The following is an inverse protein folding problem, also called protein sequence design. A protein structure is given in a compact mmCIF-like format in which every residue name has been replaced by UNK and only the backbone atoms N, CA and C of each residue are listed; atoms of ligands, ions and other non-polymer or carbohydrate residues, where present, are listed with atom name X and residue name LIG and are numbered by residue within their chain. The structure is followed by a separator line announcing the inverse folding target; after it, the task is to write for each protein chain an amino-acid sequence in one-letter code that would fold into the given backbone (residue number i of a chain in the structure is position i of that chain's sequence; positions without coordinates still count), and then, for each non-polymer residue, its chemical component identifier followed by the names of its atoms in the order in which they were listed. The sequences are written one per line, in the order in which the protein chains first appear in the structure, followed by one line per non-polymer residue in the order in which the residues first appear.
data_IF_081792635307
#
_entry.id   IF_081792635307
#
_cell.length_a   1.000
_cell.length_b   1.000
_cell.length_c   1.000
_cell.angle_alpha   90.00
_cell.angle_beta   90.00
_cell.angle_gamma   90.00
#
_symmetry.space_group_name_H-M   'P 1'
#
loop_
_entity.id
_entity.type
_entity.pdbx_description
1 polymer ?
#
# COMPACT_ATOMS: atom_id res chain seq x y z
N UNK A 1 -16.22 -30.30 -9.19
CA UNK A 1 -14.73 -31.56 -9.26
C UNK A 1 -13.54 -31.23 -10.40
N UNK A 2 -13.71 -30.45 -11.88
CA UNK A 2 -13.21 -30.63 -12.79
C UNK A 2 -11.68 -29.83 -12.30
N UNK A 3 -11.75 -28.65 -11.67
CA UNK A 3 -11.02 -27.93 -10.81
C UNK A 3 -9.70 -28.14 -10.14
N UNK A 4 -10.34 -29.14 -8.87
CA UNK A 4 -10.11 -29.96 -8.01
C UNK A 4 -8.81 -30.73 -8.85
N UNK A 5 -8.88 -31.58 -9.95
CA UNK A 5 -8.83 -32.62 -10.19
C UNK A 5 -7.46 -31.86 -11.42
N UNK A 6 -7.29 -30.46 -12.14
CA UNK A 6 -6.73 -30.64 -13.06
C UNK A 6 -5.38 -29.44 -11.70
N UNK A 7 -5.83 -29.32 -10.68
CA UNK A 7 -4.71 -28.28 -9.51
C UNK A 7 -4.03 -30.06 -9.16
N UNK A 8 -4.28 -31.25 -8.97
CA UNK A 8 -3.81 -32.55 -9.06
C UNK A 8 -2.92 -32.49 -9.83
N UNK A 9 -3.71 -32.73 -11.14
CA UNK A 9 -2.65 -32.81 -12.12
C UNK A 9 -1.25 -32.28 -12.49
N UNK A 10 -1.66 -31.10 -12.15
CA UNK A 10 -0.29 -29.73 -12.61
C UNK A 10 0.73 -30.15 -11.07
N UNK A 11 0.10 -30.31 -9.85
CA UNK A 11 0.58 -30.42 -8.92
C UNK A 11 1.44 -32.45 -8.78
N UNK A 12 0.86 -32.92 -10.16
CA UNK A 12 2.06 -34.61 -9.84
C UNK A 12 3.08 -34.61 -11.18
N UNK A 13 2.54 -33.34 -11.90
CA UNK A 13 3.81 -32.92 -13.09
C UNK A 13 4.73 -32.65 -12.26
N UNK A 14 4.42 -31.31 -11.22
CA UNK A 14 5.56 -30.75 -10.63
C UNK A 14 6.55 -31.63 -9.96
N UNK A 15 6.08 -32.63 -9.12
CA UNK A 15 6.22 -33.54 -8.37
C UNK A 15 7.58 -34.39 -9.18
N UNK A 16 7.04 -35.02 -10.89
CA UNK A 16 7.52 -35.81 -11.73
C UNK A 16 8.84 -34.85 -11.76
N UNK A 17 8.60 -33.85 -12.58
CA UNK A 17 9.59 -33.02 -12.95
C UNK A 17 10.88 -32.64 -12.26
N UNK A 18 10.35 -32.84 -10.68
CA UNK A 18 11.53 -32.54 -9.31
C UNK A 18 12.19 -34.08 -9.45
N UNK A 19 11.41 -35.09 -9.34
CA UNK A 19 11.82 -36.29 -8.96
C UNK A 19 13.16 -36.69 -10.31
N UNK A 20 12.55 -36.51 -11.53
CA UNK A 20 13.61 -36.39 -12.86
C UNK A 20 14.62 -35.83 -12.73
N UNK A 21 14.70 -34.20 -11.69
CA UNK A 21 15.92 -33.71 -11.41
C UNK A 21 16.58 -34.26 -10.82
N UNK A 22 16.20 -35.19 -9.63
CA UNK A 22 17.05 -35.66 -8.93
C UNK A 22 17.76 -36.78 -9.06
N UNK A 23 17.13 -37.35 -10.06
CA UNK A 23 17.47 -38.80 -10.61
C UNK A 23 18.46 -38.46 -11.39
N UNK A 24 18.26 -37.62 -12.55
CA UNK A 24 18.96 -37.54 -13.71
C UNK A 24 20.34 -36.70 -13.44
N UNK A 25 20.55 -35.68 -12.21
CA UNK A 25 21.77 -34.91 -12.05
C UNK A 25 22.22 -33.97 -13.10
N UNK A 26 20.93 -33.15 -14.59
CA UNK A 26 21.83 -33.00 -15.60
C UNK A 26 21.05 -31.52 -14.86
N UNK A 27 21.42 -30.62 -15.09
CA UNK A 27 21.20 -29.06 -15.44
C UNK A 27 20.86 -28.42 -15.90
N UNK A 28 19.15 -28.20 -16.02
CA UNK A 28 18.63 -27.35 -17.40
C UNK A 28 19.51 -26.12 -17.75
N UNK A 29 19.24 -25.97 -19.15
CA UNK A 29 19.98 -24.55 -19.61
C UNK A 29 19.31 -23.96 -19.91
N UNK A 30 18.19 -23.69 -18.95
CA UNK A 30 17.67 -22.29 -19.07
C UNK A 30 18.29 -21.04 -18.43
N UNK A 31 18.88 -20.32 -19.06
CA UNK A 31 19.64 -19.32 -18.82
C UNK A 31 18.47 -18.55 -18.57
N UNK A 32 18.05 -18.01 -18.11
CA UNK A 32 16.79 -17.18 -17.48
C UNK A 32 17.47 -15.71 -17.99
N UNK A 33 19.02 -15.13 -18.06
CA UNK A 33 19.37 -13.99 -17.72
C UNK A 33 19.53 -13.51 -19.22
N UNK A 34 19.81 -14.00 -20.10
CA UNK A 34 19.16 -13.57 -21.61
C UNK A 34 17.98 -12.88 -22.20
N UNK A 35 17.19 -13.63 -21.89
CA UNK A 35 15.87 -13.26 -22.20
C UNK A 35 15.12 -11.86 -21.18
N UNK A 36 15.66 -11.55 -20.36
CA UNK A 36 15.03 -10.44 -19.87
C UNK A 36 15.54 -9.28 -20.62
N UNK A 37 16.67 -8.95 -21.22
CA UNK A 37 16.99 -8.04 -21.81
C UNK A 37 16.31 -7.40 -22.63
N UNK A 38 16.24 -8.62 -23.75
CA UNK A 38 15.55 -8.59 -24.53
C UNK A 38 13.91 -7.51 -24.68
N UNK A 39 13.25 -8.35 -23.18
CA UNK A 39 11.81 -7.39 -22.96
C UNK A 39 11.69 -5.78 -22.91
N UNK A 40 12.72 -5.39 -22.54
CA UNK A 40 12.98 -3.61 -22.96
C UNK A 40 12.44 -3.16 -24.30
N UNK A 41 12.69 -4.20 -25.19
CA UNK A 41 12.11 -3.62 -26.38
C UNK A 41 10.91 -3.91 -27.08
N UNK A 42 9.65 -4.10 -26.25
CA UNK A 42 8.28 -4.20 -26.71
C UNK A 42 7.27 -3.81 -25.64
N UNK A 43 8.20 -2.55 -25.16
CA UNK A 43 7.43 -1.20 -24.53
C UNK A 43 7.20 -0.33 -25.20
N UNK A 44 5.57 0.14 -25.18
CA UNK A 44 5.52 1.65 -25.84
C UNK A 44 5.57 2.18 -25.13
N UNK A 45 5.88 3.38 -24.95
CA UNK A 45 6.07 4.79 -24.24
C UNK A 45 5.47 5.93 -24.25
N UNK A 46 4.21 6.65 -23.76
CA UNK A 46 3.94 7.65 -24.42
C UNK A 46 3.68 8.61 -23.33
N UNK A 47 3.88 9.92 -23.63
CA UNK A 47 3.73 11.42 -22.78
C UNK A 47 2.99 12.40 -23.17
N UNK A 48 2.60 13.02 -22.19
CA UNK A 48 1.32 13.78 -21.79
C UNK A 48 1.67 14.88 -21.28
N UNK A 49 1.21 15.89 -21.77
CA UNK A 49 1.41 17.22 -20.26
C UNK A 49 0.39 17.91 -20.78
N UNK A 50 0.03 18.31 -18.77
CA UNK A 50 -1.70 19.56 -18.85
C UNK A 50 -0.93 20.28 -17.82
N UNK A 51 -1.95 21.32 -18.72
CA UNK A 51 -2.22 22.63 -17.53
C UNK A 51 -2.64 22.47 -16.13
N UNK A 52 -2.27 23.00 -15.38
CA UNK A 52 -2.42 22.80 -14.08
C UNK A 52 -4.48 23.55 -13.36
N UNK A 53 -4.42 24.73 -14.09
CA UNK A 53 -5.28 25.84 -14.12
C UNK A 53 -6.70 25.29 -13.76
N UNK A 54 -7.36 24.59 -14.64
CA UNK A 54 -8.68 23.77 -14.56
C UNK A 54 -8.69 22.67 -13.55
N UNK A 55 -7.31 21.72 -13.13
CA UNK A 55 -7.57 20.39 -12.63
C UNK A 55 -7.76 20.91 -10.51
N UNK A 56 -8.54 19.77 -9.96
CA UNK A 56 -9.03 19.50 -8.92
C UNK A 56 -8.72 18.11 -8.10
N UNK A 57 -8.67 17.66 -9.71
CA UNK A 57 -8.79 16.21 -8.88
C UNK A 57 -8.00 15.38 -9.84
N UNK A 58 -6.99 13.79 -9.21
CA UNK A 58 -6.46 13.70 -10.35
C UNK A 58 -6.99 11.85 -9.76
N UNK A 59 -7.40 11.45 -10.81
CA UNK A 59 -8.51 9.85 -10.90
C UNK A 59 -7.48 8.88 -11.77
N UNK A 60 -6.70 7.99 -11.40
CA UNK A 60 -6.36 6.51 -11.62
C UNK A 60 -7.39 5.31 -11.20
N UNK A 61 -7.82 5.04 -12.72
CA UNK A 61 -8.87 3.82 -12.34
C UNK A 61 -7.81 2.30 -13.47
N UNK A 62 -6.88 1.55 -12.97
CA UNK A 62 -5.75 0.73 -13.57
C UNK A 62 -6.47 -0.44 -13.42
N UNK A 63 -5.92 -1.82 -14.44
CA UNK A 63 -5.92 -2.90 -13.91
C UNK A 63 -4.55 -3.40 -13.51
N UNK A 64 -3.56 -3.38 -13.99
CA UNK A 64 -2.38 -4.43 -13.63
C UNK A 64 -1.22 -3.31 -14.02
N UNK A 65 -1.51 -2.07 -14.31
CA UNK A 65 -0.25 -0.94 -14.20
C UNK A 65 0.11 -0.89 -13.03
N UNK A 66 1.55 -0.71 -12.54
CA UNK A 66 1.36 0.35 -11.23
C UNK A 66 1.75 1.47 -11.88
N UNK A 67 1.04 2.13 -10.81
CA UNK A 67 1.09 3.37 -10.39
C UNK A 67 2.40 4.20 -9.73
N UNK A 68 2.79 5.29 -10.61
CA UNK A 68 3.91 5.96 -9.69
C UNK A 68 3.74 7.60 -9.74
N UNK A 69 3.57 8.22 -8.50
CA UNK A 69 3.30 9.63 -8.05
C UNK A 69 4.45 10.22 -7.50
N UNK A 70 4.65 11.44 -8.18
CA UNK A 70 5.65 12.45 -8.11
C UNK A 70 5.91 13.27 -7.83
N UNK A 71 6.06 14.27 -7.58
CA UNK A 71 6.87 15.84 -7.61
C UNK A 71 7.16 15.86 -9.08
N UNK A 72 6.44 16.97 -10.05
CA UNK A 72 7.17 17.74 -10.60
C UNK A 72 8.28 18.69 -11.00
N UNK A 73 9.31 18.64 -11.62
CA UNK A 73 10.10 19.66 -11.88
C UNK A 73 9.91 21.04 -12.07
N UNK A 74 8.90 21.13 -12.94
CA UNK A 74 8.00 22.15 -14.05
C UNK A 74 6.72 22.30 -13.19
N UNK A 75 5.84 23.03 -13.71
CA UNK A 75 4.51 24.01 -13.57
C UNK A 75 3.34 22.95 -13.98
N UNK A 76 3.96 22.01 -14.96
CA UNK A 76 3.23 21.14 -15.76
C UNK A 76 2.74 19.33 -14.87
N UNK A 77 1.60 18.96 -14.89
CA UNK A 77 1.51 17.97 -14.87
C UNK A 77 1.60 16.85 -16.27
N UNK A 78 3.05 16.06 -15.69
CA UNK A 78 3.74 15.12 -16.64
C UNK A 78 2.91 13.22 -16.59
N UNK A 79 2.28 13.15 -17.63
CA UNK A 79 1.88 11.60 -17.67
C UNK A 79 2.36 10.92 -18.53
N UNK A 80 3.20 9.90 -17.85
CA UNK A 80 4.30 8.66 -18.54
C UNK A 80 3.26 7.31 -18.62
N UNK A 81 3.26 7.05 -19.66
CA UNK A 81 2.33 5.30 -20.05
C UNK A 81 3.23 4.57 -20.91
N UNK A 82 3.47 3.89 -19.81
CA UNK A 82 4.30 2.44 -20.46
C UNK A 82 3.63 1.22 -20.37
N UNK A 83 2.96 0.73 -22.03
CA UNK A 83 2.09 -0.36 -22.01
C UNK A 83 2.97 -1.43 -23.02
N UNK A 84 2.51 -2.24 -23.44
CA UNK A 84 2.93 -3.55 -24.49
C UNK A 84 2.58 -2.97 -25.93
N UNK A 85 4.03 -3.05 -26.00
CA UNK A 85 3.56 -2.46 -27.84
C UNK A 85 2.24 -3.39 -28.65
N UNK A 86 1.26 -3.21 -29.22
CA UNK A 86 -0.22 -3.33 -29.84
C UNK A 86 -1.23 -3.90 -28.50
N UNK A 87 -0.92 -3.32 -27.23
CA UNK A 87 -1.84 -3.05 -26.60
C UNK A 87 -2.37 -2.16 -26.44
N UNK A 88 -3.79 -1.63 -26.05
CA UNK A 88 -4.80 -0.33 -26.03
C UNK A 88 -4.40 -0.34 -24.77
N UNK A 89 -3.46 1.41 -24.70
CA UNK A 89 -2.60 1.90 -23.78
C UNK A 89 -3.86 2.90 -22.83
N UNK A 90 -3.60 3.02 -21.62
CA UNK A 90 -4.47 3.92 -20.67
C UNK A 90 -4.79 5.60 -21.43
N UNK A 91 -5.69 6.01 -21.87
CA UNK A 91 -4.99 7.53 -22.24
C UNK A 91 -5.66 8.61 -21.54
N UNK A 92 -5.15 9.89 -20.92
CA UNK A 92 -5.22 10.53 -20.10
C UNK A 92 -5.97 11.39 -20.61
N UNK A 93 -7.18 12.29 -20.04
CA UNK A 93 -8.32 13.29 -20.15
C UNK A 93 -8.45 13.88 -19.37
N UNK A 94 -9.24 15.05 -19.43
CA UNK A 94 -9.75 16.12 -18.44
C UNK A 94 -11.04 15.75 -18.76
N UNK A 95 -11.99 16.22 -17.90
CA UNK A 95 -13.54 16.28 -17.97
C UNK A 95 -13.65 16.60 -16.34
N UNK A 96 -14.58 17.66 -16.66
CA UNK A 96 -15.17 18.60 -15.18
C UNK A 96 -13.98 18.65 -14.01
N UNK A 97 -12.74 19.23 -14.77
CA UNK A 97 -11.90 19.01 -13.69
C UNK A 97 -10.94 18.43 -13.11
N UNK A 98 -11.19 16.78 -13.65
CA UNK A 98 -10.73 16.04 -12.98
C UNK A 98 -9.25 14.93 -14.37
N UNK A 99 -8.14 15.14 -14.22
CA UNK A 99 -7.69 14.52 -14.96
C UNK A 99 -7.98 12.64 -14.51
N UNK A 100 -8.35 12.06 -15.78
CA UNK A 100 -9.01 10.89 -15.83
C UNK A 100 -7.50 10.07 -15.99
N UNK A 101 -7.23 8.94 -15.50
CA UNK A 101 -6.47 8.11 -16.41
C UNK A 101 -7.18 6.64 -16.09
N UNK A 102 -7.87 6.04 -16.97
CA UNK A 102 -8.72 5.09 -17.12
C UNK A 102 -8.46 3.74 -18.29
N UNK A 103 -8.48 2.73 -17.89
CA UNK A 103 -8.29 1.26 -18.07
C UNK A 103 -10.44 0.58 -18.37
N UNK A 104 -10.61 0.98 -19.58
CA UNK A 104 -11.62 0.00 -19.68
C UNK A 104 -11.83 -1.11 -19.79
N UNK A 105 -10.96 -1.81 -20.48
CA UNK A 105 -11.10 -3.37 -20.88
C UNK A 105 -10.01 -3.80 -20.20
N UNK A 106 -10.42 -4.91 -19.41
CA UNK A 106 -9.49 -6.11 -18.93
C UNK A 106 -8.77 -6.43 -20.28
N UNK A 107 -7.85 -6.62 -20.33
CA UNK A 107 -6.44 -7.42 -21.23
C UNK A 107 -6.83 -9.11 -21.12
N UNK A 108 -7.84 -9.50 -22.67
CA UNK A 108 -8.26 -10.87 -22.80
C UNK A 108 -6.91 -11.02 -23.36
N UNK A 109 -5.85 -11.62 -22.68
CA UNK A 109 -4.48 -12.53 -23.08
C UNK A 109 -4.67 -13.73 -22.34
N UNK A 110 -4.83 -14.97 -22.95
CA UNK A 110 -4.32 -15.97 -23.18
C UNK A 110 -3.03 -16.20 -22.21
N UNK A 111 -2.90 -16.50 -21.02
CA UNK A 111 -1.52 -16.73 -20.46
C UNK A 111 -0.09 -16.33 -21.06
N UNK A 112 0.18 -15.35 -20.90
CA UNK A 112 1.33 -14.83 -21.39
C UNK A 112 2.23 -14.90 -19.97
N UNK A 113 3.19 -15.67 -20.19
CA UNK A 113 4.08 -15.94 -18.84
C UNK A 113 5.24 -14.50 -18.71
N UNK A 114 4.88 -13.74 -19.62
CA UNK A 114 6.37 -12.81 -19.66
C UNK A 114 5.52 -11.95 -18.24
N UNK A 115 6.31 -11.42 -17.61
CA UNK A 115 5.87 -10.52 -16.63
C UNK A 115 6.46 -8.88 -17.16
N UNK A 116 5.77 -8.36 -17.89
CA UNK A 116 5.70 -7.02 -18.41
C UNK A 116 5.65 -6.25 -17.42
N UNK A 117 6.44 -5.16 -17.10
CA UNK A 117 5.93 -4.26 -16.04
C UNK A 117 5.26 -2.85 -16.60
N UNK A 118 3.96 -2.70 -17.13
CA UNK A 118 3.51 -1.44 -17.51
C UNK A 118 3.25 -0.57 -15.88
N UNK A 119 3.53 0.57 -16.56
CA UNK A 119 3.38 1.78 -15.58
C UNK A 119 2.58 2.83 -15.70
N UNK A 120 1.74 3.35 -15.15
CA UNK A 120 2.00 4.80 -15.55
C UNK A 120 2.45 5.74 -14.10
N UNK A 121 2.85 6.52 -14.62
CA UNK A 121 4.33 7.48 -14.14
C UNK A 121 3.29 8.97 -14.17
N UNK A 122 2.62 9.62 -12.59
CA UNK A 122 2.23 11.28 -13.28
C UNK A 122 3.13 11.48 -11.96
N UNK A 123 3.65 12.76 -12.81
CA UNK A 123 4.71 14.28 -12.04
C UNK A 123 3.63 15.28 -11.92
N UNK A 124 3.47 15.52 -10.36
CA UNK A 124 2.36 16.61 -10.14
C UNK A 124 3.21 18.21 -9.54
N UNK A 125 2.89 19.17 -10.30
CA UNK A 125 3.74 20.31 -9.65
C UNK A 125 3.06 20.73 -8.51
N UNK A 126 4.07 21.15 -8.16
CA UNK A 126 3.81 22.33 -6.65
C UNK A 126 2.52 22.73 -6.50
N UNK A 127 2.39 23.87 -7.49
CA UNK A 127 1.34 24.94 -7.49
C UNK A 127 -0.20 23.73 -7.36
N UNK A 128 -0.35 22.82 -7.92
CA UNK A 128 -1.87 22.36 -7.65
C UNK A 128 -1.45 21.61 -6.54
N UNK A 129 -0.38 20.71 -6.13
CA UNK A 129 -0.43 20.43 -4.92
C UNK A 129 -0.91 21.31 -3.37
N UNK A 130 -0.55 22.61 -3.97
CA UNK A 130 -1.03 23.43 -2.79
C UNK A 130 -2.27 24.42 -2.81
N UNK A 131 -3.12 23.54 -3.36
CA UNK A 131 -4.22 23.78 -3.72
C UNK A 131 -5.18 23.19 -2.97
N UNK A 132 -6.03 24.14 -2.13
CA UNK A 132 -6.63 23.25 -0.71
C UNK A 132 -7.88 22.38 -0.95
N UNK A 133 -8.31 22.10 -1.97
CA UNK A 133 -9.25 21.30 -2.35
C UNK A 133 -8.44 20.07 -3.71
N UNK A 134 -7.06 19.83 -3.73
CA UNK A 134 -6.55 18.93 -4.67
C UNK A 134 -6.81 17.81 -4.29
N UNK A 135 -7.74 16.98 -4.85
CA UNK A 135 -7.64 15.41 -4.40
C UNK A 135 -7.27 14.25 -5.08
N UNK A 136 -6.71 13.18 -5.09
CA UNK A 136 -6.10 11.85 -5.65
C UNK A 136 -6.51 10.61 -5.15
N UNK A 137 -7.09 10.06 -6.10
CA UNK A 137 -7.84 8.87 -5.95
C UNK A 137 -6.85 7.79 -7.13
N UNK A 138 -6.51 6.95 -6.48
CA UNK A 138 -5.44 5.97 -7.23
C UNK A 138 -6.15 4.58 -6.65
N UNK A 139 -6.58 3.84 -8.12
CA UNK A 139 -7.02 2.63 -7.95
C UNK A 139 -6.56 1.15 -9.06
N UNK A 140 -6.08 -0.14 -8.66
CA UNK A 140 -5.33 -0.78 -8.96
C UNK A 140 -5.59 -2.10 -8.65
N UNK A 141 -6.17 -3.08 -9.23
CA UNK A 141 -6.89 -4.26 -9.24
C UNK A 141 -5.17 -5.13 -9.21
N UNK A 142 -4.34 -4.84 -9.55
CA UNK A 142 -3.27 -5.69 -9.49
C UNK A 142 -2.05 -4.71 -9.15
N UNK A 143 -1.35 -3.97 -10.10
CA UNK A 143 -0.49 -2.73 -9.69
C UNK A 143 -0.27 -2.32 -8.08
N UNK A 144 1.11 -1.83 -8.49
CA UNK A 144 1.41 -1.68 -7.22
C UNK A 144 1.13 0.18 -7.08
N UNK A 145 0.74 0.73 -6.20
CA UNK A 145 0.80 2.10 -6.35
C UNK A 145 1.50 2.96 -5.20
N UNK A 146 2.69 3.73 -5.48
CA UNK A 146 3.66 4.26 -5.04
C UNK A 146 3.13 6.23 -5.49
N UNK A 147 3.97 6.49 -4.20
CA UNK A 147 3.69 7.93 -4.11
C UNK A 147 4.89 8.35 -3.51
N UNK A 148 5.38 9.37 -3.80
CA UNK A 148 6.86 10.01 -3.14
C UNK A 148 6.49 11.84 -3.31
N UNK A 149 6.96 12.43 -2.07
CA UNK A 149 7.57 13.72 -1.90
C UNK A 149 6.65 14.85 -2.68
N UNK A 150 4.79 14.80 -2.17
CA UNK A 150 3.63 14.84 -2.69
C UNK A 150 3.09 15.61 -1.30
N UNK A 151 2.09 16.42 -1.76
CA UNK A 151 0.80 16.76 -1.11
C UNK A 151 -0.58 16.91 -1.68
N UNK A 152 -1.11 16.66 -1.11
CA UNK A 152 -2.80 16.87 -1.20
C UNK A 152 -3.91 17.41 -0.46
N UNK A 153 -4.85 17.47 -0.71
CA UNK A 153 -6.22 17.46 0.08
C UNK A 153 -6.40 16.02 0.98
N UNK A 154 -6.54 15.32 -0.21
CA UNK A 154 -6.70 13.89 0.49
C UNK A 154 -6.72 13.30 -0.17
N UNK A 155 -5.83 11.77 -0.11
CA UNK A 155 -5.95 10.64 -0.96
C UNK A 155 -6.23 9.44 -0.92
N UNK A 156 -6.73 8.77 -1.86
CA UNK A 156 -7.25 7.13 -1.63
C UNK A 156 -6.60 6.75 -2.45
N UNK A 157 -6.31 5.65 -1.93
CA UNK A 157 -5.16 4.59 -2.65
C UNK A 157 -5.68 2.83 -2.61
N UNK A 158 -6.19 2.41 -3.47
CA UNK A 158 -7.19 1.19 -3.39
C UNK A 158 -6.12 0.06 -4.51
N UNK A 159 -5.90 -1.30 -3.74
CA UNK A 159 -4.94 -1.97 -4.82
C UNK A 159 -5.63 -3.35 -4.40
N UNK A 160 -6.07 -4.01 -4.90
CA UNK A 160 -6.96 -5.58 -4.68
C UNK A 160 -5.44 -6.58 -4.13
N UNK A 161 -4.33 -6.49 -5.21
CA UNK A 161 -3.26 -7.67 -5.42
C UNK A 161 -2.01 -6.44 -4.73
N UNK A 162 -1.67 -6.01 -5.32
CA UNK A 162 -0.77 -4.68 -5.01
C UNK A 162 -0.28 -3.89 -3.94
N UNK A 163 0.73 -3.80 -3.23
CA UNK A 163 1.27 -3.07 -1.95
C UNK A 163 1.15 -1.28 -2.85
N UNK A 164 0.34 -0.43 -1.48
CA UNK A 164 0.57 0.93 -1.67
C UNK A 164 1.79 1.24 -0.68
N UNK A 165 2.51 2.23 -1.29
CA UNK A 165 2.70 2.89 -0.61
C UNK A 165 3.91 3.93 -0.77
N UNK A 166 3.77 5.14 0.67
CA UNK A 166 3.67 6.54 0.71
C UNK A 166 4.95 7.23 1.42
N UNK A 167 5.71 7.86 0.71
CA UNK A 167 7.13 8.33 1.16
C UNK A 167 7.23 9.87 0.82
N UNK A 168 7.17 10.45 1.92
CA UNK A 168 7.15 12.33 1.75
C UNK A 168 6.15 12.63 1.98
N UNK A 169 4.73 12.11 2.38
CA UNK A 169 3.40 12.36 1.69
C UNK A 169 2.68 12.98 2.80
N UNK A 170 1.71 14.47 2.49
CA UNK A 170 1.39 15.42 3.22
C UNK A 170 -0.06 15.51 2.81
N UNK A 171 -1.24 15.00 3.76
CA UNK A 171 -2.29 15.33 3.45
C UNK A 171 -3.30 15.73 5.02
N UNK A 172 -4.38 16.24 4.45
CA UNK A 172 -5.55 16.00 5.86
C UNK A 172 -6.24 14.92 5.79
N UNK A 173 -6.49 13.57 4.96
CA UNK A 173 -6.68 12.25 5.23
C UNK A 173 -5.91 11.56 4.41
N UNK A 174 -5.26 10.57 4.36
CA UNK A 174 -5.22 8.88 4.18
C UNK A 174 -6.27 7.83 4.17
N UNK A 175 -6.66 7.37 3.37
CA UNK A 175 -7.48 6.01 3.08
C UNK A 175 -6.96 5.43 2.60
N UNK A 176 -6.17 4.27 2.57
CA UNK A 176 -5.47 3.06 2.01
C UNK A 176 -5.42 1.74 2.24
N UNK A 177 -6.14 1.00 1.12
CA UNK A 177 -6.57 0.09 1.38
C UNK A 177 -5.90 -1.03 0.38
N UNK A 178 -5.50 -2.08 0.65
CA UNK A 178 -5.14 -3.41 0.08
C UNK A 178 -5.93 -4.48 0.46
N UNK A 179 -6.43 -5.49 -0.20
CA UNK A 179 -6.41 -6.78 0.51
C UNK A 179 -5.35 -7.53 0.30
N UNK A 180 -4.65 -8.11 -0.75
CA UNK A 180 -3.27 -8.79 -0.12
C UNK A 180 -1.47 -8.11 -0.21
N UNK A 181 -1.62 -6.68 -0.92
CA UNK A 181 -0.77 -6.24 -0.35
C UNK A 181 -0.62 -5.62 1.06
N UNK A 182 0.72 -4.92 1.08
CA UNK A 182 1.28 -4.24 2.12
C UNK A 182 0.75 -2.70 2.39
N UNK A 183 0.68 -2.32 3.23
CA UNK A 183 0.36 -1.04 2.92
C UNK A 183 1.83 -0.41 4.19
N UNK A 184 2.14 0.71 3.34
CA UNK A 184 3.21 1.55 4.00
C UNK A 184 3.48 2.42 3.21
N UNK A 185 3.46 3.59 4.92
CA UNK A 185 3.52 5.30 4.58
C UNK A 185 4.56 5.45 5.73
N UNK A 186 5.63 6.27 5.48
CA UNK A 186 7.01 6.51 5.92
C UNK A 186 7.07 7.98 5.63
N UNK A 187 7.85 8.47 6.10
CA UNK A 187 8.65 10.21 6.59
C UNK A 187 6.83 11.40 6.15
N UNK A 188 5.99 11.04 6.64
CA UNK A 188 4.68 11.23 6.09
C UNK A 188 3.67 11.93 7.52
N UNK A 189 3.15 12.85 6.91
CA UNK A 189 2.19 13.50 7.80
C UNK A 189 0.30 14.28 7.51
N UNK A 190 -0.69 13.54 8.34
CA UNK A 190 -1.89 13.57 7.86
C UNK A 190 -3.05 14.09 9.05
N UNK A 191 -3.86 14.79 9.16
CA UNK A 191 -4.57 14.66 10.07
C UNK A 191 -5.41 13.42 10.54
N UNK A 192 -5.62 12.64 9.30
CA UNK A 192 -6.48 10.90 10.07
C UNK A 192 -5.87 10.08 8.59
N UNK A 193 -5.72 9.30 9.36
CA UNK A 193 -4.88 7.66 8.47
C UNK A 193 -5.64 7.06 8.81
N UNK A 194 -6.51 6.12 7.88
CA UNK A 194 -6.95 5.16 7.97
C UNK A 194 -6.63 4.36 7.12
N UNK A 195 -5.56 3.16 7.40
CA UNK A 195 -5.06 2.36 6.95
C UNK A 195 -5.60 0.67 6.69
N UNK A 196 -5.52 -0.22 5.80
CA UNK A 196 -6.45 -1.42 5.78
C UNK A 196 -5.60 -2.38 5.07
N UNK A 197 -5.39 -3.31 5.56
CA UNK A 197 -5.17 -4.70 4.84
C UNK A 197 -5.91 -6.06 5.05
N UNK A 198 -6.39 -7.08 4.40
CA UNK A 198 -6.57 -8.07 4.63
C UNK A 198 -5.52 -9.35 4.42
N UNK A 199 -4.20 -9.12 3.86
CA UNK A 199 -3.36 -10.20 4.12
C UNK A 199 -2.12 -9.32 4.35
N UNK A 200 -1.78 -8.61 4.03
CA UNK A 200 -0.55 -7.49 4.11
C UNK A 200 -0.20 -6.90 5.24
N UNK A 201 0.73 -6.60 5.81
CA UNK A 201 1.33 -5.76 6.63
C UNK A 201 1.31 -4.13 7.14
N UNK A 202 0.53 -3.69 7.31
CA UNK A 202 0.05 -2.47 7.89
C UNK A 202 2.15 -1.33 8.57
N UNK A 203 2.25 -0.59 7.68
CA UNK A 203 3.44 0.06 8.65
C UNK A 203 2.84 1.48 8.65
N UNK A 204 3.14 2.32 9.56
CA UNK A 204 2.56 3.99 9.85
C UNK A 204 4.01 4.38 10.36
N UNK A 205 4.95 5.32 9.46
CA UNK A 205 5.70 5.90 10.45
C UNK A 205 5.56 7.59 9.92
N UNK A 206 5.36 8.03 10.68
CA UNK A 206 5.11 9.83 10.41
C UNK A 206 3.87 10.15 11.54
N UNK A 207 3.42 11.26 11.14
CA UNK A 207 2.03 12.01 11.84
C UNK A 207 1.23 12.34 11.66
N UNK A 208 0.13 12.08 12.49
CA UNK A 208 -1.21 12.17 12.58
C UNK A 208 -2.07 12.33 13.71
N UNK A 209 -3.06 12.96 13.46
CA UNK A 209 -3.98 13.52 15.04
C UNK A 209 -4.87 12.47 15.19
N UNK A 210 -4.94 11.49 14.11
CA UNK A 210 -5.90 9.60 14.45
C UNK A 210 -5.59 9.29 13.24
N UNK A 211 -5.61 7.67 14.14
CA UNK A 211 -5.34 6.76 13.26
C UNK A 211 -5.82 5.32 13.17
N UNK A 212 -6.65 5.29 11.81
CA UNK A 212 -7.04 3.59 12.26
C UNK A 212 -6.61 3.00 11.32
N UNK A 213 -5.99 1.75 12.17
CA UNK A 213 -4.85 0.65 11.22
C UNK A 213 -5.21 -0.67 11.50
N UNK A 214 -6.21 -1.17 10.32
CA UNK A 214 -6.67 -2.53 10.26
C UNK A 214 -5.96 -3.87 9.27
N UNK A 215 -5.63 -4.70 10.10
CA UNK A 215 -5.01 -5.94 9.50
C UNK A 215 -5.84 -7.40 9.71
N UNK A 216 -6.07 -8.16 8.51
CA UNK A 216 -6.60 -9.65 8.99
C UNK A 216 -5.57 -10.61 9.17
N UNK A 217 -4.48 -10.78 8.54
CA UNK A 217 -3.37 -11.48 8.67
C UNK A 217 -1.81 -11.36 9.21
N UNK A 218 -1.48 -9.52 8.57
CA UNK A 218 -0.70 -8.95 8.58
C UNK A 218 -0.68 -8.43 10.23
N UNK A 219 1.00 -8.45 10.70
CA UNK A 219 0.80 -7.02 10.96
C UNK A 219 0.74 -5.67 11.19
N UNK A 220 0.63 -5.28 12.25
CA UNK A 220 0.51 -3.23 12.40
C UNK A 220 1.26 -2.77 13.16
N UNK A 221 2.13 -2.12 12.67
CA UNK A 221 3.00 -1.45 12.95
C UNK A 221 3.26 0.38 13.01
N UNK A 222 2.83 1.05 14.19
CA UNK A 222 3.20 2.16 13.96
C UNK A 222 4.00 3.15 14.91
N UNK A 223 4.60 3.85 14.32
CA UNK A 223 5.52 4.99 14.60
C UNK A 223 5.22 6.34 14.56
N UNK A 224 4.64 6.76 16.10
CA UNK A 224 4.19 8.22 15.70
C UNK A 224 5.51 9.31 15.96
N UNK A 225 5.99 9.90 15.53
CA UNK A 225 6.71 10.99 15.39
C UNK A 225 6.02 12.36 16.43
N UNK A 226 4.97 12.24 16.57
CA UNK A 226 4.19 13.60 17.41
C UNK A 226 2.82 12.65 17.77
N UNK A 227 2.75 12.88 19.35
CA UNK A 227 1.69 12.22 19.47
C UNK A 227 0.32 12.55 19.45
N UNK A 228 -0.26 11.62 18.60
CA UNK A 228 -2.28 12.18 18.22
C UNK A 228 -2.59 12.84 19.46
N UNK A 229 -3.47 13.61 18.64
CA UNK A 229 -4.74 14.52 19.00
C UNK A 229 -6.31 13.67 19.47
N UNK A 230 -5.90 12.57 18.93
CA UNK A 230 -7.34 12.17 19.13
C UNK A 230 -7.25 10.31 19.62
N UNK A 231 -8.05 9.88 19.68
CA UNK A 231 -8.27 8.80 20.15
C UNK A 231 -7.73 7.80 19.02
N UNK A 232 -7.42 6.62 18.64
CA UNK A 232 -7.01 6.29 17.67
C UNK A 232 -6.89 4.43 17.86
N UNK A 233 -6.54 3.81 17.17
CA UNK A 233 -7.15 2.28 16.61
C UNK A 233 -6.36 1.17 16.01
N UNK A 234 -6.25 0.21 16.56
CA UNK A 234 -4.81 -0.71 15.74
C UNK A 234 -5.40 -1.94 16.12
N UNK A 235 -5.53 -2.79 14.60
CA UNK A 235 -6.67 -4.00 14.89
C UNK A 235 -5.41 -5.07 14.18
N UNK A 236 -5.26 -5.62 14.70
CA UNK A 236 -4.88 -7.15 13.95
C UNK A 236 -5.63 -8.60 14.27
N UNK A 237 -6.09 -9.28 13.33
CA UNK A 237 -6.74 -10.80 13.99
C UNK A 237 -5.44 -11.91 13.95
N UNK A 238 -4.48 -11.62 13.13
CA UNK A 238 -3.70 -13.01 13.55
C UNK A 238 -1.93 -12.30 13.63
N UNK A 239 -1.81 -11.14 13.58
CA UNK A 239 -0.55 -10.14 12.84
C UNK A 239 -0.27 -9.77 14.91
N UNK A 240 0.84 -9.49 15.17
CA UNK A 240 1.20 -8.49 16.06
C UNK A 240 1.14 -6.74 15.75
N UNK A 241 0.34 -6.48 16.84
CA UNK A 241 0.58 -4.77 17.35
C UNK A 241 1.36 -4.33 17.77
N UNK A 242 1.81 -3.18 17.05
CA UNK A 242 2.99 -2.18 17.82
C UNK A 242 2.69 -1.14 17.51
N UNK A 243 2.92 -0.47 18.64
CA UNK A 243 2.56 1.14 18.69
C UNK A 243 3.83 1.82 19.19
N UNK A 244 4.55 2.90 18.67
CA UNK A 244 5.87 3.37 19.18
C UNK A 244 5.29 4.98 19.20
N UNK A 245 5.31 5.57 20.87
CA UNK A 245 4.98 6.82 20.89
C UNK A 245 6.19 7.70 21.40
N UNK A 246 6.48 9.06 21.03
CA UNK A 246 7.36 9.66 21.62
C UNK A 246 7.28 9.81 23.16
N UNK A 247 8.28 10.34 24.15
CA UNK A 247 7.76 11.16 25.62
C UNK A 247 6.39 11.74 25.45
N UNK A 248 5.70 11.58 26.48
CA UNK A 248 4.12 12.29 26.46
C UNK A 248 3.70 12.61 27.68
N UNK A 249 3.09 13.06 27.87
CA UNK A 249 1.97 13.72 29.65
C UNK A 249 1.38 12.95 29.92
N UNK A 250 1.21 12.04 28.67
CA UNK A 250 0.18 10.55 29.33
C UNK A 250 -1.02 10.05 28.56
N UNK A 251 -1.70 8.94 28.55
CA UNK A 251 -2.48 8.56 27.90
C UNK A 251 -3.10 7.11 28.39
N UNK A 252 -3.93 6.37 27.80
CA UNK A 252 -4.94 5.57 27.97
C UNK A 252 -4.79 4.65 27.39
N UNK A 253 -4.61 2.97 27.34
CA UNK A 253 -4.33 1.78 26.60
C UNK A 253 -5.14 0.55 26.71
N UNK A 254 -6.38 0.71 26.29
CA UNK A 254 -6.95 -0.41 26.00
C UNK A 254 -6.54 -1.41 25.02
N UNK A 255 -6.19 -2.41 25.54
CA UNK A 255 -5.93 -3.66 25.13
C UNK A 255 -6.21 -4.88 24.77
N UNK A 256 -6.29 -5.94 23.41
CA UNK A 256 -7.00 -6.94 23.86
C UNK A 256 -6.29 -8.28 23.04
N UNK A 257 -6.60 -8.87 23.51
CA UNK A 257 -5.34 -10.45 22.99
C UNK A 257 -6.52 -11.66 23.04
N UNK A 258 -6.32 -12.53 22.90
CA UNK A 258 -6.67 -14.19 23.02
C UNK A 258 -5.66 -14.48 23.52
N UNK A 259 -4.41 -14.79 22.50
CA UNK A 259 -3.36 -15.92 22.50
C UNK A 259 -2.42 -15.27 22.85
N UNK A 260 -1.88 -13.59 22.75
CA UNK A 260 -0.74 -12.93 22.76
C UNK A 260 -0.84 -12.75 24.03
N UNK A 261 0.42 -12.07 24.14
CA UNK A 261 1.00 -11.02 25.25
C UNK A 261 1.22 -9.29 25.07
N UNK A 262 0.78 -9.26 26.40
CA UNK A 262 0.54 -7.03 26.35
C UNK A 262 1.83 -6.60 26.85
N UNK A 263 2.08 -5.62 26.10
CA UNK A 263 3.66 -4.59 26.81
C UNK A 263 3.25 -3.76 26.84
N UNK A 264 3.54 -2.63 27.95
CA UNK A 264 3.79 -1.31 27.93
C UNK A 264 4.76 -1.00 28.01
N UNK A 265 5.86 -0.02 27.79
CA UNK A 265 7.29 0.21 27.76
C UNK A 265 7.12 1.48 28.72
N UNK A 266 6.15 1.93 28.83
CA UNK A 266 5.72 3.33 29.68
C UNK A 266 5.63 2.99 31.05
N UNK A 267 4.86 2.38 31.56
CA UNK A 267 4.53 1.53 32.74
C UNK A 267 4.79 0.65 33.03
N UNK A 268 5.69 -0.15 32.26
CA UNK A 268 6.38 -1.42 32.57
C UNK A 268 5.69 -2.61 32.98
N UNK A 269 4.31 -2.42 32.53
CA UNK A 269 3.32 -3.33 32.55
C UNK A 269 3.32 -4.50 31.64
N UNK A 270 3.18 -5.89 31.94
CA UNK A 270 2.95 -6.87 31.05
C UNK A 270 1.81 -7.77 32.09
N UNK A 271 1.18 -8.22 30.62
CA UNK A 271 -0.66 -8.26 30.58
C UNK A 271 -0.57 -9.21 30.00
N UNK A 272 -2.18 -10.13 29.87
CA UNK A 272 -2.21 -11.51 28.87
C UNK A 272 -4.33 -10.77 28.93
N UNK A 273 -4.71 -11.28 27.86
CA UNK A 273 -6.71 -11.20 27.34
C UNK A 273 -6.70 -9.51 27.18
N UNK A 274 -7.82 -8.84 28.01
CA UNK A 274 -7.95 -7.52 27.73
C UNK A 274 -8.01 -6.80 29.19
N UNK A 275 -8.20 -5.77 28.82
CA UNK A 275 -7.53 -4.49 30.24
C UNK A 275 -7.45 -3.04 29.25
N UNK A 276 -7.55 -2.48 30.75
CA UNK A 276 -7.31 -1.04 30.47
C UNK A 276 -5.61 -0.68 31.44
N UNK A 277 -5.17 0.01 30.45
CA UNK A 277 -3.57 0.22 31.53
C UNK A 277 -3.46 2.17 31.55
N UNK A 278 -3.23 2.83 32.02
CA UNK A 278 -3.09 4.24 32.25
C UNK A 278 -1.36 4.64 32.31
N UNK A 279 -1.00 5.46 31.49
CA UNK A 279 0.16 6.18 31.59
C UNK A 279 0.26 7.40 31.87
N UNK A 280 0.92 8.07 33.52
CA UNK A 280 0.49 9.42 34.17
C UNK A 280 -0.73 9.75 34.04
N UNK A 281 -0.94 10.77 33.41
CA UNK A 281 -2.85 11.61 33.97
C UNK A 281 -3.77 10.66 33.12
N UNK A 282 -3.20 9.88 31.97
CA UNK A 282 -4.15 9.62 30.95
C UNK A 282 -4.31 10.47 29.98
N UNK A 283 -5.50 10.61 28.81
CA UNK A 283 -6.35 11.15 27.97
C UNK A 283 -6.51 11.08 26.75
N UNK A 284 -5.76 10.80 25.75
CA UNK A 284 -6.02 10.04 24.35
C UNK A 284 -5.92 8.78 24.58
N UNK A 285 -6.72 8.12 24.06
CA UNK A 285 -6.87 6.88 24.04
C UNK A 285 -6.67 5.38 22.78
N UNK A 286 -5.88 4.64 23.08
CA UNK A 286 -5.41 4.18 22.21
C UNK A 286 -5.72 2.70 22.08
N UNK A 287 -6.27 2.53 21.36
CA UNK A 287 -7.07 0.77 21.19
C UNK A 287 -6.11 -0.12 20.89
N UNK A 288 -5.72 -1.20 20.92
CA UNK A 288 -4.55 -2.40 20.45
C UNK A 288 -5.27 -3.66 20.34
N UNK A 289 -5.86 -3.99 19.56
CA UNK A 289 -6.38 -5.31 19.51
C UNK A 289 -5.92 -6.04 18.45
N UNK A 290 -5.18 -7.67 19.12
CA UNK A 290 -5.04 -8.67 18.48
C UNK A 290 -5.56 -9.91 18.95
N UNK A 291 -6.40 -10.77 17.95
CA UNK A 291 -6.56 -12.39 18.36
C UNK A 291 -5.69 -13.03 18.63
N UNK A 292 -4.55 -13.36 17.95
CA UNK A 292 -3.83 -14.34 17.82
C UNK A 292 -1.99 -13.67 18.00
N UNK A 293 -2.36 -12.48 18.04
CA UNK A 293 -0.53 -11.71 17.89
C UNK A 293 -0.39 -11.01 19.48
N UNK A 294 1.31 -10.50 19.82
CA UNK A 294 1.31 -10.13 20.86
C UNK A 294 0.99 -8.59 20.78
N UNK A 295 0.65 -7.43 21.57
CA UNK A 295 0.63 -6.25 21.30
C UNK A 295 1.07 -5.58 22.18
N UNK A 296 1.88 -4.02 21.71
CA UNK A 296 3.33 -3.53 22.58
C UNK A 296 2.98 -2.14 22.74
N UNK A 297 3.27 -1.35 23.08
CA UNK A 297 3.87 0.16 23.08
C UNK A 297 4.73 0.06 23.66
N UNK A 298 5.74 1.07 22.98
CA UNK A 298 7.24 0.90 22.69
C UNK A 298 7.65 2.51 22.81
N UNK A 299 8.63 3.11 23.64
CA UNK A 299 9.31 4.06 23.44
C UNK A 299 9.87 4.68 21.85
N UNK A 300 9.70 5.56 21.46
CA UNK A 300 10.51 6.09 20.31
C UNK A 300 12.28 6.25 20.92
#
# INVERSE_FOLDING_TARGET
MLIIAFFWLLLAIFASLFFIRLLTGRSCPLSLKSRFSENTKNLSVEEYQFDVEDISELSLELISESIDLTKSSDNFIHVRVSSLAGSESPVPRIKNHVLEIKRNKPKTRFFSFYAFKESVEVAIPESLMLKKDFLIQAFSTSGSIRMSDMSASEIFAYSTSGSIRAKNVNAKKFDFKSTSGSVKVEDSSCKNAALHSTSGSIVFEGSANEADLRSTSGSVNAVFLEMPKKDSRFVSTSGAVRLSLPENDGFDFHYSTISGSVRNEFTGFRGKKSGVNRYKDGGIAFDLTSTSGSVRIERN
#
